data_IF_030034108502
#
_entry.id   IF_030034108502
#
_cell.length_a   1.000
_cell.length_b   1.000
_cell.length_c   1.000
_cell.angle_alpha   90.00
_cell.angle_beta   90.00
_cell.angle_gamma   90.00
#
_symmetry.space_group_name_H-M   'P 1'
#
loop_
_entity.id
_entity.type
_entity.pdbx_description
1 polymer ?
#
# COMPACT_ATOMS: atom_id res chain seq x y z
N UNK A 1 32.58 -53.40 18.55
CA UNK A 1 31.61 -53.33 17.40
C UNK A 1 30.50 -53.89 17.98
N UNK A 2 28.95 -53.44 17.89
CA UNK A 2 28.66 -52.40 17.16
C UNK A 2 27.31 -52.01 17.76
N UNK A 3 26.48 -50.81 18.38
CA UNK A 3 25.31 -50.34 18.56
C UNK A 3 24.39 -50.43 18.74
N UNK A 4 24.00 -49.75 19.88
CA UNK A 4 22.69 -49.79 20.64
C UNK A 4 21.71 -49.44 19.39
N UNK A 5 20.64 -50.95 19.59
CA UNK A 5 19.23 -50.61 19.37
C UNK A 5 18.28 -50.22 20.61
N UNK A 6 18.08 -48.90 20.57
CA UNK A 6 17.29 -48.03 21.19
C UNK A 6 15.71 -48.32 20.50
N UNK A 7 14.73 -49.12 20.77
CA UNK A 7 13.66 -48.90 20.16
C UNK A 7 13.01 -47.92 21.39
N UNK A 8 12.58 -46.73 21.14
CA UNK A 8 11.96 -45.25 21.84
C UNK A 8 10.24 -45.72 21.01
N UNK A 9 9.56 -46.63 21.96
CA UNK A 9 8.47 -46.14 21.92
C UNK A 9 7.09 -44.88 22.74
N UNK A 10 7.43 -44.38 21.58
CA UNK A 10 7.14 -42.71 21.81
C UNK A 10 6.17 -41.95 20.56
N UNK A 11 4.73 -42.21 21.47
CA UNK A 11 4.00 -40.97 21.13
C UNK A 11 4.14 -40.59 19.63
N UNK A 12 3.19 -41.26 19.15
CA UNK A 12 2.43 -40.75 17.40
C UNK A 12 0.77 -41.48 17.56
N UNK A 13 0.20 -40.78 18.57
CA UNK A 13 -1.39 -41.35 18.19
C UNK A 13 -2.30 -40.58 18.78
N UNK A 14 -1.78 -39.10 19.30
CA UNK A 14 -3.09 -38.10 20.00
C UNK A 14 -3.46 -37.00 19.29
N UNK A 15 -2.86 -36.54 18.61
CA UNK A 15 -2.66 -35.42 17.44
C UNK A 15 -4.26 -35.22 16.10
N UNK A 16 -4.65 -37.04 15.76
CA UNK A 16 -5.62 -37.04 15.00
C UNK A 16 -7.36 -37.18 15.31
N UNK A 17 -7.54 -37.38 16.94
CA UNK A 17 -8.48 -37.43 17.29
C UNK A 17 -9.07 -36.24 18.38
N UNK A 18 -8.04 -34.98 18.40
CA UNK A 18 -8.81 -33.70 18.69
C UNK A 18 -9.59 -33.23 17.69
N UNK A 19 -9.01 -33.05 16.72
CA UNK A 19 -9.40 -32.46 15.18
C UNK A 19 -10.96 -32.32 14.66
N UNK A 20 -11.66 -33.48 15.54
CA UNK A 20 -13.05 -34.02 15.28
C UNK A 20 -14.00 -33.48 16.13
N UNK A 21 -13.46 -32.59 16.49
CA UNK A 21 -14.40 -32.17 17.76
C UNK A 21 -14.81 -30.40 18.05
N UNK A 22 -14.69 -29.83 16.94
CA UNK A 22 -14.95 -28.21 16.70
C UNK A 22 -15.80 -28.12 15.62
N UNK A 23 -17.00 -29.11 15.78
CA UNK A 23 -18.75 -28.13 15.80
C UNK A 23 -18.90 -27.13 16.30
N UNK A 24 -17.92 -25.81 16.19
CA UNK A 24 -18.11 -24.61 17.08
C UNK A 24 -19.46 -24.45 16.89
N UNK A 25 -20.40 -24.24 17.23
CA UNK A 25 -22.15 -23.73 17.32
C UNK A 25 -21.87 -22.79 16.47
N UNK A 26 -22.71 -22.17 15.64
CA UNK A 26 -23.73 -21.24 15.57
C UNK A 26 -24.38 -20.89 16.33
N UNK A 27 -24.12 -19.84 17.39
CA UNK A 27 -25.22 -19.31 18.49
C UNK A 27 -24.94 -17.97 17.22
N UNK A 28 -26.34 -18.18 17.01
CA UNK A 28 -26.50 -16.67 15.96
C UNK A 28 -26.87 -15.61 17.44
N UNK A 29 -25.99 -14.73 17.54
CA UNK A 29 -26.42 -12.85 18.44
C UNK A 29 -27.85 -12.52 17.78
N UNK A 30 -28.90 -12.68 18.59
CA UNK A 30 -30.13 -12.31 18.25
C UNK A 30 -30.55 -11.30 19.00
N UNK A 31 -31.06 -10.40 18.16
CA UNK A 31 -31.52 -8.92 18.44
C UNK A 31 -32.93 -8.78 18.71
N UNK A 32 -33.74 -8.12 19.77
CA UNK A 32 -35.15 -8.08 19.72
C UNK A 32 -35.21 -6.64 18.58
N UNK A 33 -36.24 -6.26 17.75
CA UNK A 33 -36.10 -5.05 17.32
C UNK A 33 -37.48 -5.02 17.40
N UNK A 34 -37.30 -3.17 18.32
CA UNK A 34 -38.96 -2.60 19.49
C UNK A 34 -38.96 -1.33 18.79
N UNK A 35 -40.53 -1.28 18.84
CA UNK A 35 -40.92 0.40 18.03
C UNK A 35 -41.51 0.71 19.58
N UNK A 36 -40.94 1.58 20.36
CA UNK A 36 -41.00 1.97 21.48
C UNK A 36 -41.23 0.38 22.59
N UNK A 37 -42.54 0.63 23.35
CA UNK A 37 -42.62 -0.81 23.94
C UNK A 37 -43.16 -2.32 23.43
N UNK A 38 -43.70 -1.89 22.01
CA UNK A 38 -43.93 -3.07 20.92
C UNK A 38 -42.95 -3.59 20.70
N UNK A 39 -42.59 -4.87 20.89
CA UNK A 39 -41.61 -6.09 19.97
C UNK A 39 -42.04 -6.49 19.06
N UNK A 40 -41.73 -6.24 17.62
CA UNK A 40 -41.80 -6.59 15.99
C UNK A 40 -41.44 -7.82 15.69
N UNK A 41 -40.41 -8.23 16.78
CA UNK A 41 -39.76 -9.86 16.43
C UNK A 41 -38.14 -9.78 17.07
N UNK A 42 -37.85 -10.52 16.04
CA UNK A 42 -36.09 -10.77 16.78
C UNK A 42 -35.49 -10.96 14.97
N UNK A 43 -33.98 -10.10 15.08
CA UNK A 43 -33.10 -9.92 14.37
C UNK A 43 -32.10 -10.85 14.28
N UNK A 44 -31.42 -11.56 13.51
CA UNK A 44 -30.01 -12.29 13.84
C UNK A 44 -29.47 -11.01 13.46
N UNK A 45 -28.05 -11.01 14.38
CA UNK A 45 -27.15 -9.63 14.01
C UNK A 45 -25.85 -10.81 13.23
N UNK A 46 -26.55 -10.78 11.60
CA UNK A 46 -25.39 -10.79 10.79
C UNK A 46 -24.04 -9.41 11.38
N UNK A 47 -23.01 -10.16 12.42
CA UNK A 47 -21.61 -9.65 12.62
C UNK A 47 -21.30 -9.51 11.42
N UNK A 48 -21.23 -8.92 10.25
CA UNK A 48 -20.40 -9.00 8.93
C UNK A 48 -19.12 -9.53 9.89
N UNK A 49 -18.88 -10.97 9.27
CA UNK A 49 -17.62 -11.37 9.60
C UNK A 49 -16.81 -10.58 8.95
N UNK A 50 -15.21 -10.15 10.24
CA UNK A 50 -14.33 -9.61 9.44
C UNK A 50 -13.90 -10.02 7.79
N UNK A 51 -13.77 -9.14 6.82
CA UNK A 51 -14.57 -9.62 5.70
C UNK A 51 -13.31 -11.22 5.24
N UNK A 52 -14.17 -11.59 4.65
CA UNK A 52 -13.85 -12.83 3.75
C UNK A 52 -12.17 -12.81 3.30
N UNK A 53 -11.59 -14.26 3.08
CA UNK A 53 -10.48 -13.99 2.35
C UNK A 53 -10.33 -13.01 1.23
N UNK A 54 -9.14 -12.33 0.92
CA UNK A 54 -8.93 -11.16 -0.36
C UNK A 54 -9.21 -11.66 -1.38
N UNK A 55 -10.11 -11.30 -2.42
CA UNK A 55 -10.52 -11.75 -3.46
C UNK A 55 -10.13 -11.00 -5.07
N UNK A 56 -8.50 -11.61 -5.37
CA UNK A 56 -8.26 -11.16 -6.20
C UNK A 56 -8.54 -10.20 -7.74
N UNK A 57 -10.04 -11.78 -8.18
CA UNK A 57 -10.78 -10.91 -8.90
C UNK A 57 -11.01 -9.54 -8.57
N UNK A 58 -12.01 -9.34 -7.10
CA UNK A 58 -12.84 -8.67 -7.37
C UNK A 58 -11.91 -7.00 -7.24
N UNK A 59 -10.67 -7.40 -6.49
CA UNK A 59 -9.50 -6.60 -6.41
C UNK A 59 -9.65 -5.57 -7.59
N UNK A 60 -9.10 -6.59 -8.51
CA UNK A 60 -8.82 -6.00 -10.08
C UNK A 60 -10.02 -5.43 -10.78
N UNK A 61 -11.21 -5.82 -10.59
CA UNK A 61 -12.24 -5.30 -11.20
C UNK A 61 -12.79 -4.03 -10.62
N UNK A 62 -12.53 -3.61 -9.59
CA UNK A 62 -12.63 -2.47 -9.33
C UNK A 62 -11.99 -1.63 -9.56
N UNK A 63 -10.35 -2.30 -9.55
CA UNK A 63 -8.98 -0.89 -10.21
C UNK A 63 -9.35 -0.72 -11.39
N UNK A 64 -10.23 -1.81 -12.35
CA UNK A 64 -10.23 -1.54 -13.88
C UNK A 64 -11.99 -0.59 -14.17
N UNK A 65 -12.70 -0.56 -12.85
CA UNK A 65 -13.79 0.31 -13.23
C UNK A 65 -13.34 1.48 -12.40
N UNK A 66 -12.22 2.12 -11.64
CA UNK A 66 -11.70 3.27 -11.24
C UNK A 66 -10.80 3.64 -12.69
N UNK A 67 -10.60 2.93 -13.32
CA UNK A 67 -9.35 3.55 -14.38
C UNK A 67 -10.16 3.57 -15.69
N UNK A 68 -11.66 3.16 -15.83
CA UNK A 68 -12.76 3.31 -16.92
C UNK A 68 -13.38 4.52 -16.17
N UNK A 69 -13.72 5.05 -15.12
CA UNK A 69 -13.84 6.51 -14.44
C UNK A 69 -12.80 7.07 -14.72
N UNK A 70 -11.98 7.10 -14.64
CA UNK A 70 -11.19 8.04 -14.49
C UNK A 70 -10.99 8.63 -15.90
N UNK A 71 -10.95 7.49 -17.37
CA UNK A 71 -10.52 7.80 -18.64
C UNK A 71 -11.95 8.57 -19.39
N UNK A 72 -13.30 7.95 -18.60
CA UNK A 72 -14.29 7.95 -19.27
C UNK A 72 -15.83 8.16 -19.09
N UNK A 73 -15.39 8.36 -17.68
CA UNK A 73 -16.51 8.32 -16.53
C UNK A 73 -17.74 7.45 -16.19
N UNK A 74 -18.52 7.51 -16.57
CA UNK A 74 -19.73 6.25 -16.46
C UNK A 74 -19.79 5.27 -17.39
N UNK A 75 -19.44 5.53 -18.47
CA UNK A 75 -20.00 4.56 -19.80
C UNK A 75 -18.51 5.03 -20.43
N UNK A 76 -17.94 3.39 -20.81
CA UNK A 76 -17.01 3.76 -22.05
C UNK A 76 -17.50 4.33 -23.44
N UNK A 77 -16.92 5.02 -24.14
CA UNK A 77 -17.03 5.36 -25.20
C UNK A 77 -17.14 4.23 -26.44
N UNK A 78 -17.99 4.84 -27.55
CA UNK A 78 -17.87 3.17 -28.81
C UNK A 78 -16.70 4.05 -29.12
N UNK A 79 -15.71 2.92 -29.38
CA UNK A 79 -14.36 3.13 -29.96
C UNK A 79 -13.41 1.82 -30.25
N UNK A 80 -12.63 1.59 -31.22
CA UNK A 80 -12.37 0.82 -31.49
C UNK A 80 -11.60 -0.10 -30.65
N UNK A 81 -10.82 0.65 -29.38
CA UNK A 81 -10.56 -0.41 -28.23
C UNK A 81 -11.23 -0.89 -27.17
N UNK A 82 -12.46 -0.43 -26.79
CA UNK A 82 -13.96 -0.31 -25.84
C UNK A 82 -13.71 -2.20 -25.42
N UNK A 83 -13.67 -2.63 -26.25
CA UNK A 83 -13.82 -3.88 -26.35
C UNK A 83 -12.54 -4.79 -25.34
N UNK A 84 -11.43 -4.27 -25.11
CA UNK A 84 -10.33 -4.61 -24.62
C UNK A 84 -10.82 -4.49 -23.13
N UNK A 85 -11.80 -4.38 -22.52
CA UNK A 85 -11.54 -3.99 -20.64
C UNK A 85 -12.82 -5.51 -20.73
N UNK A 86 -13.56 -5.57 -21.48
CA UNK A 86 -14.16 -6.62 -21.61
C UNK A 86 -13.32 -8.27 -21.80
N UNK A 87 -12.68 -8.25 -22.65
CA UNK A 87 -11.59 -9.01 -22.74
C UNK A 87 -10.88 -9.95 -20.90
N UNK A 88 -10.51 -8.49 -21.05
CA UNK A 88 -9.77 -8.19 -19.62
C UNK A 88 -10.33 -8.59 -18.56
N UNK A 89 -11.64 -8.80 -17.94
CA UNK A 89 -12.76 -8.97 -16.85
C UNK A 89 -12.79 -10.37 -17.49
N UNK A 90 -13.61 -10.70 -18.74
CA UNK A 90 -13.75 -12.29 -19.10
C UNK A 90 -12.42 -13.01 -18.86
N UNK A 91 -11.19 -12.76 -18.73
CA UNK A 91 -9.72 -13.33 -18.56
C UNK A 91 -9.79 -13.76 -16.91
N UNK A 92 -10.15 -12.12 -15.92
CA UNK A 92 -10.06 -12.62 -14.84
C UNK A 92 -11.21 -13.43 -14.22
N UNK A 93 -12.60 -13.02 -14.82
CA UNK A 93 -14.05 -14.16 -14.34
C UNK A 93 -13.47 -15.06 -15.01
N UNK A 94 -13.25 -15.75 -15.91
CA UNK A 94 -13.43 -17.60 -16.13
C UNK A 94 -12.16 -18.09 -15.03
N UNK A 95 -11.05 -17.33 -14.46
CA UNK A 95 -11.17 -18.31 -13.96
C UNK A 95 -11.00 -18.40 -12.41
N UNK A 96 -12.14 -17.07 -12.06
CA UNK A 96 -12.80 -16.89 -10.69
C UNK A 96 -13.92 -17.96 -10.65
N UNK A 97 -14.62 -17.74 -11.53
CA UNK A 97 -16.56 -18.27 -11.56
C UNK A 97 -16.44 -19.78 -12.59
N UNK A 98 -15.32 -19.83 -13.22
CA UNK A 98 -15.53 -21.01 -14.51
C UNK A 98 -17.23 -21.17 -15.26
N UNK A 99 -18.04 -22.28 -14.92
CA UNK A 99 -18.99 -21.52 -15.80
C UNK A 99 -19.95 -20.75 -15.55
N UNK A 100 -19.94 -20.10 -14.69
CA UNK A 100 -20.90 -19.20 -14.01
C UNK A 100 -20.12 -17.59 -13.96
N UNK A 101 -19.10 -17.30 -14.82
CA UNK A 101 -18.37 -16.27 -15.23
C UNK A 101 -19.06 -15.73 -16.69
N UNK A 102 -20.06 -16.40 -17.44
CA UNK A 102 -20.72 -15.89 -18.48
C UNK A 102 -21.85 -14.72 -18.26
N UNK A 103 -22.09 -14.82 -17.04
CA UNK A 103 -23.55 -13.63 -16.41
C UNK A 103 -22.64 -12.81 -15.67
N UNK A 104 -21.34 -13.26 -15.18
CA UNK A 104 -20.61 -11.84 -14.98
C UNK A 104 -20.26 -10.99 -15.21
N UNK A 105 -20.14 -11.53 -16.64
CA UNK A 105 -19.34 -10.61 -17.92
C UNK A 105 -20.10 -10.10 -18.43
N UNK A 106 -21.74 -10.56 -18.64
CA UNK A 106 -22.47 -10.00 -19.34
C UNK A 106 -23.16 -8.79 -18.63
N UNK A 107 -23.30 -9.22 -17.49
CA UNK A 107 -23.65 -8.19 -16.09
C UNK A 107 -22.95 -6.94 -15.78
N UNK A 108 -21.58 -7.01 -16.15
CA UNK A 108 -20.61 -6.11 -16.70
C UNK A 108 -20.61 -5.38 -17.09
N UNK A 109 -20.70 -6.07 -18.51
CA UNK A 109 -21.02 -5.54 -19.95
C UNK A 109 -21.93 -4.73 -19.91
N UNK A 110 -23.21 -4.91 -19.73
CA UNK A 110 -23.88 -4.13 -19.49
C UNK A 110 -24.31 -2.96 -19.01
N UNK A 111 -23.73 -2.99 -17.98
CA UNK A 111 -23.08 -1.59 -16.96
C UNK A 111 -22.54 -0.53 -17.97
N UNK A 112 -21.19 -1.10 -18.32
CA UNK A 112 -20.28 0.02 -18.69
C UNK A 112 -20.48 0.48 -20.33
N UNK A 113 -20.81 -0.83 -20.73
CA UNK A 113 -20.44 -1.23 -22.20
C UNK A 113 -22.10 -0.88 -23.33
N UNK A 114 -23.00 -0.29 -22.31
CA UNK A 114 -24.55 -0.89 -22.90
C UNK A 114 -24.81 -0.81 -24.35
N UNK A 115 -24.35 0.22 -25.08
CA UNK A 115 -24.50 0.22 -26.64
C UNK A 115 -23.24 -0.79 -27.21
N UNK A 116 -22.83 -1.93 -26.71
CA UNK A 116 -22.49 -2.93 -27.44
C UNK A 116 -22.97 -4.16 -27.17
N UNK A 117 -23.14 -4.57 -28.80
CA UNK A 117 -23.91 -6.14 -29.10
C UNK A 117 -23.87 -6.50 -28.16
N UNK A 118 -25.34 -7.85 -27.86
CA UNK A 118 -24.60 -8.78 -26.88
C UNK A 118 -23.91 -9.95 -27.44
N UNK A 119 -24.02 -9.58 -29.07
CA UNK A 119 -23.80 -10.86 -29.64
C UNK A 119 -21.74 -10.86 -29.56
N UNK A 120 -21.29 -9.17 -29.47
CA UNK A 120 -20.00 -9.36 -29.99
C UNK A 120 -19.25 -9.63 -28.24
N UNK A 121 -20.07 -9.57 -27.50
CA UNK A 121 -19.53 -9.90 -25.96
C UNK A 121 -19.61 -11.24 -25.98
N UNK A 122 -20.33 -11.97 -26.33
CA UNK A 122 -20.57 -13.53 -26.24
C UNK A 122 -19.40 -13.91 -26.79
N UNK A 123 -18.92 -13.11 -28.00
CA UNK A 123 -17.82 -13.77 -29.15
C UNK A 123 -16.89 -13.84 -27.95
N UNK A 124 -16.44 -12.82 -27.48
CA UNK A 124 -15.10 -12.40 -26.59
C UNK A 124 -15.44 -13.69 -25.27
N UNK A 125 -16.33 -14.24 -24.63
CA UNK A 125 -16.76 -15.38 -23.68
C UNK A 125 -16.50 -15.94 -24.75
N UNK A 126 -17.30 -16.94 -25.80
CA UNK A 126 -17.04 -18.21 -26.44
C UNK A 126 -15.58 -18.35 -26.79
N UNK A 127 -14.41 -17.39 -27.25
CA UNK A 127 -13.47 -17.28 -27.29
C UNK A 127 -12.64 -17.77 -26.42
N UNK A 128 -12.81 -17.31 -25.28
CA UNK A 128 -12.22 -17.34 -23.90
C UNK A 128 -12.32 -18.91 -23.24
N UNK A 129 -13.19 -19.61 -24.10
CA UNK A 129 -13.33 -20.69 -23.86
C UNK A 129 -12.64 -21.83 -24.38
N UNK A 130 -12.43 -21.45 -25.84
CA UNK A 130 -11.24 -22.66 -26.57
C UNK A 130 -10.13 -22.59 -26.09
N UNK A 131 -9.26 -21.40 -25.51
CA UNK A 131 -7.95 -21.53 -25.32
C UNK A 131 -7.67 -21.43 -23.99
N UNK A 132 -6.69 -22.67 -23.93
CA UNK A 132 -6.18 -22.96 -22.33
C UNK A 132 -5.07 -21.21 -21.53
N UNK A 133 -5.89 -20.62 -20.85
CA UNK A 133 -5.20 -19.73 -20.37
C UNK A 133 -4.76 -19.96 -19.04
N UNK A 134 -3.72 -19.12 -19.03
CA UNK A 134 -2.61 -18.75 -17.53
C UNK A 134 -3.61 -17.65 -16.95
N UNK A 135 -3.50 -17.35 -15.79
CA UNK A 135 -3.79 -16.02 -14.85
C UNK A 135 -3.02 -14.64 -15.34
N UNK A 136 -3.44 -13.74 -16.15
CA UNK A 136 -2.93 -12.57 -16.41
C UNK A 136 -2.17 -11.88 -15.14
N UNK A 137 -0.64 -11.79 -15.52
CA UNK A 137 -0.21 -11.12 -14.53
C UNK A 137 -0.09 -9.80 -14.71
N UNK A 138 0.37 -9.42 -13.61
CA UNK A 138 -0.17 -7.64 -13.21
C UNK A 138 0.12 -6.98 -14.50
N UNK A 139 1.45 -7.33 -14.85
CA UNK A 139 2.05 -6.76 -16.36
C UNK A 139 1.24 -7.03 -17.00
N UNK A 140 1.29 -7.81 -17.68
CA UNK A 140 -0.18 -8.66 -18.77
C UNK A 140 -1.20 -7.80 -18.98
N UNK A 141 -1.67 -7.36 -17.73
CA UNK A 141 -2.88 -6.12 -17.75
C UNK A 141 -2.60 -4.99 -17.86
N UNK A 142 -1.10 -4.52 -17.46
CA UNK A 142 -0.75 -3.39 -17.21
C UNK A 142 -0.90 -2.54 -18.74
N UNK A 143 -0.05 -3.65 -19.13
CA UNK A 143 -0.42 -4.17 -21.17
C UNK A 143 -1.26 -4.03 -21.66
N UNK A 144 -2.01 -4.58 -21.80
CA UNK A 144 -3.32 -5.27 -22.02
C UNK A 144 -4.13 -3.72 -21.97
N UNK A 145 -4.63 -3.05 -20.79
CA UNK A 145 -5.03 -1.77 -20.42
C UNK A 145 -4.01 -0.19 -20.75
N UNK A 146 -3.58 -1.07 -21.12
CA UNK A 146 -2.42 0.72 -21.98
C UNK A 146 -2.09 1.35 -20.60
N UNK A 147 -2.24 1.05 -19.23
CA UNK A 147 -1.94 1.69 -18.18
C UNK A 147 -0.66 2.23 -17.14
N UNK A 148 -0.40 3.24 -17.67
CA UNK A 148 0.89 4.18 -17.41
C UNK A 148 1.16 4.15 -15.79
N UNK A 149 2.61 4.32 -15.85
CA UNK A 149 3.16 4.08 -13.94
C UNK A 149 2.42 5.64 -13.72
N UNK A 150 2.49 6.63 -14.41
CA UNK A 150 2.00 8.31 -13.79
C UNK A 150 0.29 8.00 -13.57
N UNK A 151 -0.27 7.39 -14.20
CA UNK A 151 -2.11 7.24 -14.24
C UNK A 151 -2.02 5.86 -12.63
N UNK A 152 -1.05 4.84 -12.94
CA UNK A 152 -1.45 4.08 -12.04
C UNK A 152 -1.19 4.43 -10.35
N UNK A 153 -0.43 5.48 -10.79
CA UNK A 153 0.25 5.99 -9.15
C UNK A 153 -0.66 6.84 -8.75
N UNK A 154 -1.16 7.89 -9.76
CA UNK A 154 -2.55 8.63 -9.34
C UNK A 154 -3.44 8.26 -8.96
N UNK A 155 -4.05 7.24 -9.52
CA UNK A 155 -5.09 6.56 -9.28
C UNK A 155 -5.42 5.68 -8.17
N UNK A 156 -4.02 5.01 -7.55
CA UNK A 156 -3.92 4.29 -6.25
C UNK A 156 -4.04 3.20 -7.08
N UNK A 157 -3.95 2.35 -7.79
CA UNK A 157 -3.99 1.61 -8.34
C UNK A 157 -3.01 0.16 -8.24
N UNK A 158 -2.86 -1.02 -7.58
CA UNK A 158 -1.82 -1.90 -6.61
C UNK A 158 -2.42 -3.13 -7.33
N UNK A 159 -2.84 -3.70 -7.61
CA UNK A 159 -2.95 -4.87 -8.37
C UNK A 159 -2.61 -4.79 -9.53
N UNK A 160 -2.69 -4.22 -10.43
CA UNK A 160 -2.41 -3.85 -12.18
C UNK A 160 -0.88 -3.57 -12.12
N UNK A 161 -0.30 -3.89 -13.07
CA UNK A 161 1.18 -3.30 -13.69
C UNK A 161 1.09 -2.10 -14.22
N UNK A 162 2.18 -2.08 -14.99
CA UNK A 162 1.97 -0.85 -16.06
C UNK A 162 2.78 -1.18 -17.03
N UNK A 163 2.09 -0.44 -17.66
CA UNK A 163 2.84 -0.81 -19.45
C UNK A 163 4.63 -0.18 -19.49
N UNK A 164 4.81 1.06 -18.94
CA UNK A 164 5.40 1.94 -19.66
C UNK A 164 7.25 1.89 -18.95
N UNK A 165 6.59 1.26 -17.57
CA UNK A 165 7.93 1.01 -16.49
C UNK A 165 7.82 -0.17 -16.22
N UNK A 166 9.30 -0.41 -16.05
CA UNK A 166 9.43 -2.20 -15.79
C UNK A 166 9.20 -2.39 -14.01
N UNK A 167 9.09 -3.97 -14.08
CA UNK A 167 8.46 -4.25 -12.44
C UNK A 167 9.87 -4.10 -11.73
N UNK A 168 11.03 -3.73 -12.04
CA UNK A 168 12.59 -3.33 -11.61
C UNK A 168 12.78 -2.24 -11.07
N UNK A 169 12.42 -1.53 -12.18
CA UNK A 169 12.79 0.13 -11.89
C UNK A 169 11.13 0.82 -11.10
N UNK A 170 10.05 0.09 -11.22
CA UNK A 170 9.02 0.45 -10.34
C UNK A 170 9.13 -0.25 -8.64
N UNK A 171 9.69 -1.02 -8.40
CA UNK A 171 10.43 -1.35 -7.11
C UNK A 171 10.81 -0.36 -6.55
N UNK A 172 12.13 -0.29 -7.54
CA UNK A 172 13.01 0.75 -6.68
C UNK A 172 12.24 2.43 -6.70
N UNK A 173 11.98 2.82 -7.44
CA UNK A 173 10.94 4.05 -7.25
C UNK A 173 9.61 3.96 -5.62
N UNK A 174 9.63 2.58 -5.43
CA UNK A 174 8.52 2.25 -3.99
C UNK A 174 9.37 2.75 -2.87
N UNK A 175 10.62 1.50 -3.54
CA UNK A 175 11.96 1.61 -2.01
C UNK A 175 12.17 3.21 -1.87
N UNK A 176 12.48 4.26 -2.98
CA UNK A 176 12.66 5.41 -2.76
C UNK A 176 11.97 5.97 -1.56
N UNK A 177 10.65 5.86 -2.46
CA UNK A 177 9.47 6.91 -1.84
C UNK A 177 9.42 6.59 -0.03
N UNK A 178 9.64 5.36 -0.15
CA UNK A 178 9.38 4.20 1.94
C UNK A 178 10.13 4.78 2.13
N UNK A 179 11.84 4.97 1.94
CA UNK A 179 12.49 5.97 2.59
C UNK A 179 12.93 7.22 2.94
N UNK A 180 12.05 7.48 1.42
CA UNK A 180 11.89 9.77 1.82
C UNK A 180 10.57 9.48 3.18
N UNK A 181 9.65 8.52 3.25
CA UNK A 181 8.20 8.76 3.95
C UNK A 181 9.38 8.73 5.61
N UNK A 182 10.25 7.25 5.31
CA UNK A 182 10.63 6.94 6.78
C UNK A 182 11.72 8.00 7.33
N UNK A 183 12.74 8.83 6.24
CA UNK A 183 13.09 9.80 6.86
C UNK A 183 12.42 11.28 7.43
N UNK A 184 11.36 11.02 6.69
CA UNK A 184 10.52 12.40 7.12
C UNK A 184 9.86 11.75 8.38
N UNK A 185 9.42 10.66 8.63
CA UNK A 185 9.19 10.60 9.94
C UNK A 185 9.74 10.10 10.83
N UNK A 186 11.03 10.11 10.69
CA UNK A 186 12.20 9.66 11.74
C UNK A 186 12.40 11.32 12.53
N UNK A 187 12.97 12.18 11.32
CA UNK A 187 12.83 13.44 11.33
C UNK A 187 11.91 14.12 12.33
N UNK A 188 10.89 14.25 12.10
CA UNK A 188 9.83 14.26 13.09
C UNK A 188 9.57 13.90 14.44
N UNK A 189 9.97 12.90 14.56
CA UNK A 189 10.06 12.10 15.74
C UNK A 189 11.53 12.90 16.52
N UNK A 190 12.85 13.02 16.11
CA UNK A 190 13.42 13.77 16.32
C UNK A 190 13.05 15.08 16.64
N UNK A 191 12.62 15.92 16.26
CA UNK A 191 12.15 17.41 16.25
C UNK A 191 10.91 17.74 17.65
N UNK A 192 10.32 16.30 17.55
CA UNK A 192 9.38 16.19 18.43
C UNK A 192 9.59 16.00 19.85
N UNK A 193 11.37 14.81 20.18
CA UNK A 193 11.72 14.53 21.03
C UNK A 193 12.81 15.66 21.63
N UNK A 194 12.46 17.12 20.83
CA UNK A 194 13.08 18.31 21.26
C UNK A 194 14.72 18.37 20.67
N UNK A 195 15.00 17.61 19.69
CA UNK A 195 16.40 17.45 18.81
C UNK A 195 16.72 18.99 18.50
N UNK A 196 17.54 19.26 18.70
CA UNK A 196 18.48 20.75 17.95
C UNK A 196 18.25 20.15 16.22
N UNK A 197 18.35 20.69 15.31
CA UNK A 197 18.59 20.70 14.06
C UNK A 197 19.90 20.64 13.74
N UNK A 198 20.59 20.32 12.57
CA UNK A 198 21.98 20.54 12.19
C UNK A 198 22.27 21.66 12.34
N UNK A 199 21.63 22.62 12.41
CA UNK A 199 21.78 24.45 12.06
C UNK A 199 21.63 25.24 12.71
N UNK A 200 20.98 24.80 14.13
CA UNK A 200 20.71 25.24 14.96
C UNK A 200 21.89 24.71 16.31
N UNK A 201 22.09 23.70 15.79
CA UNK A 201 23.27 22.79 16.67
C UNK A 201 24.84 24.15 16.47
N UNK A 202 25.29 23.89 14.73
CA UNK A 202 26.28 24.25 14.12
C UNK A 202 25.90 26.27 14.46
N UNK A 203 24.83 26.68 14.77
CA UNK A 203 24.76 28.12 15.03
C UNK A 203 25.49 28.47 16.34
N UNK A 204 24.65 27.52 17.24
CA UNK A 204 25.21 27.66 18.37
C UNK A 204 26.54 26.96 18.83
N UNK A 205 27.11 27.07 17.95
CA UNK A 205 28.45 26.15 18.49
C UNK A 205 29.58 27.44 18.94
N UNK A 206 30.23 27.21 20.16
CA UNK A 206 31.40 28.25 20.40
C UNK A 206 32.81 27.72 19.45
N UNK A 207 32.33 26.65 18.57
CA UNK A 207 34.16 27.05 17.63
C UNK A 207 33.61 27.87 15.81
N UNK A 208 31.69 28.08 15.62
CA UNK A 208 31.48 28.72 15.16
C UNK A 208 31.45 30.71 15.51
N UNK A 209 31.36 30.84 16.84
CA UNK A 209 30.93 32.21 17.62
C UNK A 209 32.26 32.83 17.98
N UNK A 210 33.26 31.93 17.94
CA UNK A 210 34.76 31.63 18.36
C UNK A 210 34.72 33.16 19.61
N UNK A 211 34.61 32.82 20.51
CA UNK A 211 34.21 34.21 21.63
C UNK A 211 35.66 34.36 22.18
N UNK A 212 36.41 33.03 21.88
CA UNK A 212 38.21 33.62 22.28
C UNK A 212 38.79 34.58 21.77
N UNK A 213 38.43 35.40 20.63
CA UNK A 213 38.85 36.44 19.29
C UNK A 213 38.52 37.62 20.81
N UNK A 214 37.42 37.92 21.22
CA UNK A 214 36.97 39.21 21.78
C UNK A 214 37.95 39.35 22.79
N UNK A 215 38.60 38.72 23.19
CA UNK A 215 39.81 38.01 24.49
C UNK A 215 40.66 38.01 24.18
N UNK A 216 40.95 38.64 22.68
CA UNK A 216 42.61 38.25 21.59
C UNK A 216 43.39 36.95 22.58
N UNK A 217 42.63 35.99 23.02
CA UNK A 217 43.56 34.76 23.38
C UNK A 217 43.14 33.45 22.65
N UNK A 218 44.22 32.55 22.91
CA UNK A 218 43.99 30.94 21.73
C UNK A 218 42.95 30.42 22.11
N UNK A 219 42.09 29.74 21.69
CA UNK A 219 41.19 28.65 21.58
C UNK A 219 41.34 27.93 22.99
N UNK A 220 42.32 27.43 23.14
CA UNK A 220 43.30 26.28 24.02
C UNK A 220 42.89 27.05 25.45
N UNK A 221 43.57 28.19 25.69
CA UNK A 221 43.64 28.91 26.62
C UNK A 221 42.18 29.23 26.65
N UNK A 222 41.29 29.73 26.21
CA UNK A 222 40.09 30.15 26.68
C UNK A 222 38.93 28.77 27.42
N UNK A 223 39.53 27.58 26.36
CA UNK A 223 39.00 26.12 26.75
C UNK A 223 39.59 26.23 28.42
N UNK A 224 40.85 25.90 29.04
CA UNK A 224 41.18 26.02 30.14
C UNK A 224 40.78 26.85 31.36
N UNK A 225 40.77 28.07 30.75
CA UNK A 225 40.18 29.22 31.81
C UNK A 225 38.39 29.14 31.70
N UNK A 226 38.12 28.18 31.07
CA UNK A 226 36.40 27.63 31.58
C UNK A 226 35.90 28.24 30.56
N UNK A 227 35.55 28.82 29.26
CA UNK A 227 35.02 29.14 28.52
C UNK A 227 33.91 30.13 29.19
N UNK A 228 34.46 31.61 29.52
CA UNK A 228 34.07 32.68 30.21
C UNK A 228 33.25 33.15 28.49
N UNK A 229 31.91 33.65 28.44
CA UNK A 229 31.58 34.77 27.75
C UNK A 229 31.86 36.15 28.10
N UNK A 230 32.26 36.65 26.79
CA UNK A 230 32.63 38.63 26.73
C UNK A 230 31.01 38.82 26.48
N UNK A 231 30.79 40.20 27.46
CA UNK A 231 30.30 40.62 27.54
C UNK A 231 29.43 41.27 26.62
N UNK A 232 28.57 42.05 26.26
CA UNK A 232 28.05 42.58 25.11
C UNK A 232 28.77 43.67 24.24
N UNK A 233 29.04 44.42 25.71
CA UNK A 233 29.84 45.47 24.94
C UNK A 233 31.08 45.41 24.32
N UNK A 234 31.99 44.19 24.68
CA UNK A 234 32.87 43.67 24.07
C UNK A 234 32.83 43.58 22.62
N UNK A 235 32.05 43.00 22.26
CA UNK A 235 31.36 42.60 20.88
C UNK A 235 31.21 43.15 19.93
N UNK A 236 30.99 44.50 20.23
CA UNK A 236 30.59 45.74 19.01
C UNK A 236 32.42 45.97 18.86
N UNK A 237 33.25 46.02 20.12
CA UNK A 237 34.27 46.75 19.52
C UNK A 237 34.99 45.48 18.46
N UNK A 238 35.22 44.33 18.92
CA UNK A 238 36.21 43.20 18.37
C UNK A 238 35.03 43.25 16.46
N UNK A 239 33.91 43.46 16.31
CA UNK A 239 33.45 43.37 15.00
C UNK A 239 34.14 44.79 14.04
N UNK A 240 34.61 45.75 14.69
CA UNK A 240 34.90 46.93 14.01
C UNK A 240 36.68 46.65 13.65
N UNK A 241 37.39 45.48 14.02
CA UNK A 241 38.34 45.33 13.44
C UNK A 241 38.58 44.52 12.09
N UNK A 242 38.69 45.34 10.70
CA UNK A 242 38.84 44.52 9.30
C UNK A 242 40.28 44.00 9.12
N UNK A 243 39.87 42.58 9.23
CA UNK A 243 40.46 41.56 8.86
C UNK A 243 41.67 42.24 7.55
N UNK A 244 43.02 42.82 7.90
CA UNK A 244 43.97 42.97 6.82
C UNK A 244 44.23 41.89 6.32
N UNK A 245 44.91 41.84 5.15
CA UNK A 245 45.00 40.68 3.88
C UNK A 245 46.07 40.01 4.34
#
# INVERSE_FOLDING_TARGET
>A
MDRLVGADEGARSADRAEEAGRADGLARDVTAVKIGDCLLGYKAVQRRMRGGRWNHFRGRMREIEKLIRHRHGEIVPEADDALIYVEVIASLAFLEFKEAFVDVVLGWAARWLPWAPKADIEEIIYERTKVRYSPLTADALGHALHLSYAERSALDIRTIGAFDVPKAKRANLQKAKRRRRDRSRKEKQRRAAGALSRADYLGNSLSTSRPWEAFGISRRTWERRGKPMPEPEIILDAAAVPLAA
#
